data_IF_329685136197
#
_entry.id   IF_329685136197
#
_cell.length_a   1.000
_cell.length_b   1.000
_cell.length_c   1.000
_cell.angle_alpha   90.00
_cell.angle_beta   90.00
_cell.angle_gamma   90.00
#
_symmetry.space_group_name_H-M   'P 1'
#
loop_
_entity.id
_entity.type
_entity.pdbx_description
1 polymer ?
#
# COMPACT_ATOMS: atom_id res chain seq x y z
N UNK A 1 3.39 5.56 2.08
CA UNK A 1 2.34 5.01 0.86
C UNK A 1 2.47 3.13 0.16
N UNK A 2 3.78 3.72 -0.19
CA UNK A 2 3.64 2.39 -1.57
C UNK A 2 4.46 1.18 -0.56
N UNK A 3 4.88 1.39 0.40
CA UNK A 3 5.29 0.53 1.55
C UNK A 3 4.31 -0.09 1.93
N UNK A 4 3.14 0.86 2.47
CA UNK A 4 1.76 -0.24 2.83
C UNK A 4 1.30 -1.16 1.74
N UNK A 5 1.32 -0.90 0.73
CA UNK A 5 1.13 -1.69 -1.01
C UNK A 5 1.78 -2.89 -1.14
N UNK A 6 2.85 -2.46 -0.84
CA UNK A 6 3.51 -3.68 -1.20
C UNK A 6 4.09 -4.60 0.31
N UNK A 7 3.47 -4.20 1.78
CA UNK A 7 2.81 -5.44 2.40
C UNK A 7 2.15 -5.62 2.75
N UNK A 8 1.08 -5.02 1.80
CA UNK A 8 -0.56 -6.29 1.28
C UNK A 8 -0.04 -7.01 0.32
N UNK A 9 0.72 -6.80 -0.87
CA UNK A 9 0.92 -7.72 -1.27
C UNK A 9 1.80 -9.00 -1.12
N UNK A 10 1.72 -9.01 -0.06
CA UNK A 10 2.71 -10.02 0.33
C UNK A 10 1.75 -11.20 1.27
N UNK A 11 0.22 -10.38 1.85
CA UNK A 11 -0.22 -11.25 2.49
C UNK A 11 -1.29 -11.45 2.06
N UNK A 12 -2.06 -12.54 3.01
CA UNK A 12 -3.74 -13.27 2.07
C UNK A 12 -4.75 -12.29 2.97
N UNK A 13 -5.70 -11.83 1.92
CA UNK A 13 -7.06 -11.18 2.01
C UNK A 13 -8.14 -11.50 2.42
N UNK A 14 -9.14 -11.58 3.58
CA UNK A 14 -8.99 -9.87 3.59
C UNK A 14 -8.01 -9.81 5.41
N UNK A 15 -7.63 -8.61 5.12
CA UNK A 15 -6.65 -8.10 5.96
C UNK A 15 -7.36 -7.13 7.00
N UNK A 16 -7.07 -7.41 8.31
CA UNK A 16 -7.94 -6.66 9.45
C UNK A 16 -6.46 -5.00 9.41
N UNK A 17 -7.17 -3.77 9.73
CA UNK A 17 -5.97 -3.22 9.89
C UNK A 17 -6.79 -2.08 11.10
N UNK A 18 -6.19 -1.92 12.39
CA UNK A 18 -7.09 -1.10 13.43
C UNK A 18 -5.90 0.20 13.59
N UNK A 19 -4.66 -0.04 13.01
CA UNK A 19 -4.01 1.14 13.42
C UNK A 19 -3.97 2.25 12.25
N UNK A 20 -4.33 3.41 13.29
CA UNK A 20 -4.91 5.00 12.47
C UNK A 20 -4.25 5.28 11.51
N UNK A 21 -2.99 5.12 11.87
CA UNK A 21 -1.52 5.73 10.85
C UNK A 21 -2.14 4.90 9.54
N UNK A 22 -2.12 3.38 9.82
CA UNK A 22 -2.00 2.60 8.59
C UNK A 22 -3.36 2.76 8.04
N UNK A 23 -4.59 3.08 8.78
CA UNK A 23 -5.65 3.39 8.19
C UNK A 23 -6.06 4.71 7.26
N UNK A 24 -5.40 5.68 7.99
CA UNK A 24 -4.99 7.22 6.74
C UNK A 24 -4.63 6.74 5.51
N UNK A 25 -3.51 6.30 5.79
CA UNK A 25 -2.81 5.18 4.32
C UNK A 25 -3.52 4.08 3.35
N UNK A 26 -4.24 3.57 4.14
CA UNK A 26 -5.46 2.92 3.23
C UNK A 26 -6.45 4.05 2.50
N UNK A 27 -6.75 4.83 3.55
CA UNK A 27 -7.95 5.89 2.56
C UNK A 27 -7.27 6.33 1.77
N UNK A 28 -6.03 6.72 1.73
CA UNK A 28 -4.91 7.57 0.55
C UNK A 28 -5.11 6.37 -0.71
N UNK A 29 -4.99 5.51 -0.13
CA UNK A 29 -4.42 4.11 -1.15
C UNK A 29 -5.86 3.86 -2.05
N UNK A 30 -6.94 3.90 -0.96
CA UNK A 30 -8.59 3.25 -1.52
C UNK A 30 -8.66 4.28 -2.52
N UNK A 31 -8.43 5.66 -2.01
CA UNK A 31 -8.82 7.06 -2.42
C UNK A 31 -8.45 7.15 -4.39
N UNK A 32 -6.99 6.63 -4.34
CA UNK A 32 -6.15 6.44 -5.36
C UNK A 32 -6.67 4.87 -6.49
N UNK A 33 -7.72 4.31 -6.09
CA UNK A 33 -7.95 3.12 -7.20
C UNK A 33 -7.19 2.04 -6.76
N UNK A 34 -5.90 2.27 -5.77
CA UNK A 34 -5.26 0.96 -6.03
C UNK A 34 -5.64 -0.19 -5.16
N UNK A 35 -6.14 0.00 -4.10
CA UNK A 35 -6.85 -1.68 -3.21
C UNK A 35 -8.23 -1.52 -2.98
N UNK A 36 -8.96 -1.82 -2.69
CA UNK A 36 -10.28 -2.38 -2.60
C UNK A 36 -10.44 -2.16 -0.86
N UNK A 37 -10.85 -1.17 0.08
CA UNK A 37 -10.92 -1.46 1.55
C UNK A 37 -12.04 -0.97 1.78
N UNK A 38 -12.96 -1.92 2.62
CA UNK A 38 -13.62 -1.43 3.36
C UNK A 38 -13.20 -0.34 5.07
N UNK A 39 -13.31 0.94 4.94
CA UNK A 39 -12.91 1.42 5.98
C UNK A 39 -14.23 2.14 6.59
N UNK A 40 -14.46 1.75 8.08
CA UNK A 40 -15.09 2.22 8.84
C UNK A 40 -15.11 3.87 9.11
N UNK A 41 -15.97 4.67 9.34
CA UNK A 41 -16.13 6.30 9.65
C UNK A 41 -15.79 6.07 10.81
N UNK A 42 -14.57 7.21 11.76
CA UNK A 42 -14.38 7.76 13.22
C UNK A 42 -16.03 7.86 13.34
N UNK A 43 -15.59 7.28 14.93
CA UNK A 43 -17.19 7.59 15.83
C UNK A 43 -17.00 8.00 17.57
N UNK A 44 -17.54 8.85 17.60
CA UNK A 44 -17.42 9.13 19.11
C UNK A 44 -17.86 8.67 20.11
N UNK A 45 -17.35 7.52 21.16
CA UNK A 45 -17.97 6.56 22.04
C UNK A 45 -18.35 7.34 23.19
N UNK A 46 -19.34 6.94 23.65
CA UNK A 46 -19.66 7.42 25.26
C UNK A 46 -18.73 8.20 25.70
N UNK A 47 -17.91 7.95 25.89
CA UNK A 47 -16.33 8.25 27.25
C UNK A 47 -16.00 9.33 26.35
N UNK A 48 -16.52 10.15 25.09
CA UNK A 48 -15.75 11.07 24.31
C UNK A 48 -14.56 11.00 23.81
N UNK A 49 -14.46 9.49 23.32
CA UNK A 49 -12.61 9.25 22.92
C UNK A 49 -13.67 9.06 21.54
N UNK A 50 -12.34 9.21 20.68
CA UNK A 50 -12.24 8.83 19.17
C UNK A 50 -11.60 7.90 19.13
N UNK A 51 -13.04 6.63 18.09
CA UNK A 51 -12.50 5.10 18.30
C UNK A 51 -13.25 5.27 17.03
N UNK A 52 -12.36 4.19 16.02
CA UNK A 52 -12.44 4.01 14.47
C UNK A 52 -12.47 2.41 14.66
N UNK A 53 -13.46 1.56 14.13
CA UNK A 53 -13.66 0.05 14.04
C UNK A 53 -11.99 -0.34 12.95
N UNK A 54 -11.79 -1.24 12.80
CA UNK A 54 -10.82 -2.07 12.23
C UNK A 54 -11.33 -1.71 10.47
N UNK A 55 -9.58 -1.30 9.38
CA UNK A 55 -10.06 -0.73 8.13
C UNK A 55 -10.53 -2.53 8.13
N UNK A 56 -10.89 -3.04 6.96
CA UNK A 56 -10.83 -4.50 6.24
C UNK A 56 -9.96 -4.20 4.78
N UNK A 57 -8.81 -4.75 4.31
CA UNK A 57 -8.61 -4.92 2.94
C UNK A 57 -9.02 -6.42 2.12
N UNK A 58 -9.89 -6.11 1.62
CA UNK A 58 -10.24 -7.00 0.74
C UNK A 58 -9.26 -7.79 -0.92
N UNK A 59 -8.74 -6.37 -0.79
CA UNK A 59 -7.48 -7.22 -1.77
C UNK A 59 -6.52 -5.68 -2.79
N UNK A 60 -5.99 -6.10 -3.62
CA UNK A 60 -5.07 -4.88 -3.88
C UNK A 60 -5.84 -5.16 -5.78
N UNK A 61 -6.29 -3.97 -6.42
CA UNK A 61 -6.60 -4.00 -7.79
C UNK A 61 -5.75 -3.72 -8.99
N UNK A 62 -5.91 -4.12 -10.22
CA UNK A 62 -4.89 -4.50 -10.82
C UNK A 62 -4.09 -2.99 -11.28
N UNK A 63 -4.78 -1.63 -11.02
CA UNK A 63 -4.12 -0.34 -11.23
C UNK A 63 -3.19 -0.65 -10.18
N UNK A 64 -3.06 -1.02 -8.55
CA UNK A 64 -2.23 -1.38 -7.49
C UNK A 64 -1.08 -2.23 -7.45
N UNK A 65 -1.73 -2.96 -8.60
CA UNK A 65 -0.69 -4.24 -8.97
C UNK A 65 0.66 -3.38 -10.15
N UNK A 66 -0.15 -3.02 -10.86
CA UNK A 66 0.75 -2.12 -11.94
C UNK A 66 2.04 -1.22 -11.74
N UNK A 67 1.54 -0.56 -10.32
CA UNK A 67 2.93 0.74 -9.91
C UNK A 67 3.75 -0.41 -9.29
N UNK A 68 3.23 -1.63 -8.87
CA UNK A 68 4.33 -2.39 -7.71
C UNK A 68 4.91 -2.80 -8.48
N UNK A 69 4.58 -3.64 -9.41
CA UNK A 69 5.60 -3.48 -11.14
C UNK A 69 6.34 -2.92 -11.49
N UNK A 70 6.02 -1.59 -11.34
CA UNK A 70 6.36 -0.13 -11.98
C UNK A 70 7.71 0.39 -10.97
N UNK A 71 7.29 -0.13 -9.68
CA UNK A 71 8.63 0.41 -8.75
C UNK A 71 9.84 -0.70 -8.72
N UNK A 72 9.04 -1.72 -9.15
CA UNK A 72 10.26 -3.20 -9.37
C UNK A 72 11.47 -3.08 -10.50
N UNK A 73 10.93 -2.23 -11.22
CA UNK A 73 11.88 -1.88 -12.38
C UNK A 73 12.65 -1.06 -12.21
N UNK A 74 12.46 0.22 -11.15
CA UNK A 74 13.35 1.69 -11.25
C UNK A 74 14.52 1.23 -9.87
N UNK A 75 14.17 -0.08 -9.63
CA UNK A 75 15.98 -0.44 -8.32
C UNK A 75 16.53 -1.27 -9.47
N UNK A 76 16.24 -2.13 -10.53
CA UNK A 76 17.32 -2.64 -11.19
C UNK A 76 18.09 -1.97 -12.34
N UNK A 77 17.69 -0.92 -12.90
CA UNK A 77 18.13 -0.16 -14.09
C UNK A 77 18.89 0.63 -13.45
N UNK A 78 19.42 0.95 -12.38
CA UNK A 78 20.99 1.33 -11.67
C UNK A 78 22.35 0.41 -11.56
N UNK A 79 22.05 -0.51 -12.05
CA UNK A 79 23.42 -1.31 -11.95
C UNK A 79 23.78 -2.27 -12.74
N UNK A 80 23.21 -1.83 -14.32
CA UNK A 80 23.68 -1.95 -15.31
C UNK A 80 24.19 -1.30 -16.55
N UNK A 81 25.07 -0.25 -15.67
CA UNK A 81 25.94 1.04 -16.54
C UNK A 81 27.17 0.90 -16.53
N UNK A 82 28.05 0.57 -15.83
CA UNK A 82 29.29 0.86 -16.02
C UNK A 82 30.00 -0.32 -16.55
N UNK A 83 31.09 -0.38 -17.53
CA UNK A 83 31.91 -1.62 -17.64
C UNK A 83 31.99 -1.22 -19.35
N UNK A 84 32.47 -0.60 -19.66
CA UNK A 84 32.50 0.03 -21.29
C UNK A 84 33.98 0.43 -21.02
N UNK A 85 35.20 0.20 -21.88
CA UNK A 85 36.56 0.90 -21.98
C UNK A 85 37.09 -0.92 -22.87
N UNK A 86 37.20 -0.15 -23.81
CA UNK A 86 38.23 -1.69 -25.07
C UNK A 86 39.63 -1.25 -24.50
N UNK A 87 40.43 -2.09 -24.75
CA UNK A 87 41.84 -2.20 -25.05
C UNK A 87 42.16 -3.52 -25.62
N UNK A 88 43.45 -3.06 -27.25
CA UNK A 88 43.42 -4.97 -27.74
C UNK A 88 44.44 -5.65 -27.03
#
# INVERSE_FOLDING_TARGET
>A
MFETLYRLSLTRFPVNVADQRQIENLRKLDAAGYVRAFIPPPHVDCDDCMRQDPATVLGITPQGWSILGRGSNSENSRRRGRGLVDGP
#
